data_IF_179935079979
#
_entry.id   IF_179935079979
#
_cell.length_a   1.000
_cell.length_b   1.000
_cell.length_c   1.000
_cell.angle_alpha   90.00
_cell.angle_beta   90.00
_cell.angle_gamma   90.00
#
_symmetry.space_group_name_H-M   'P 1'
#
loop_
_entity.id
_entity.type
_entity.pdbx_description
1 polymer ?
#
# COMPACT_ATOMS: atom_id res chain seq x y z
N UNK A 1 -4.15 -3.43 22.55
CA UNK A 1 -4.57 -4.31 21.02
C UNK A 1 -3.84 -4.27 19.70
N UNK A 2 -2.79 -4.96 19.75
CA UNK A 2 -2.10 -4.51 18.66
C UNK A 2 -3.18 -4.66 17.39
N UNK A 3 -3.32 -3.24 16.96
CA UNK A 3 -3.48 -3.29 15.61
C UNK A 3 -3.42 -4.42 14.71
N UNK A 4 -4.95 -5.27 13.94
CA UNK A 4 -5.29 -6.16 13.12
C UNK A 4 -3.80 -6.07 11.99
N UNK A 5 -2.47 -5.62 12.11
CA UNK A 5 -1.50 -5.93 10.80
C UNK A 5 -2.05 -7.06 9.82
N UNK A 6 -2.16 -6.89 8.60
CA UNK A 6 -2.37 -7.74 7.81
C UNK A 6 -0.58 -9.07 8.09
N UNK A 7 -1.42 -9.75 8.17
CA UNK A 7 0.10 -10.66 8.39
C UNK A 7 0.50 -10.85 7.10
N UNK A 8 1.95 -11.23 6.67
CA UNK A 8 2.42 -11.95 5.87
C UNK A 8 1.77 -12.91 4.98
N UNK A 9 1.38 -13.12 4.09
CA UNK A 9 -0.05 -14.37 2.88
C UNK A 9 1.30 -15.33 2.80
N UNK A 10 0.86 -16.64 3.11
CA UNK A 10 1.60 -17.87 3.29
C UNK A 10 2.16 -17.81 2.27
N UNK A 11 1.70 -17.59 0.95
CA UNK A 11 2.48 -18.01 -0.32
C UNK A 11 3.92 -17.46 -0.37
N UNK A 12 4.09 -15.62 0.12
CA UNK A 12 5.48 -15.15 0.80
C UNK A 12 6.32 -16.06 1.74
N UNK A 13 5.77 -16.59 2.62
CA UNK A 13 6.90 -17.89 3.28
C UNK A 13 7.17 -18.85 2.52
N UNK A 14 6.36 -19.44 1.98
CA UNK A 14 6.89 -20.90 0.93
C UNK A 14 7.40 -20.11 0.22
N UNK A 15 7.39 -19.05 -1.07
CA UNK A 15 8.07 -18.73 -2.06
C UNK A 15 9.27 -18.26 -1.79
N UNK A 16 9.86 -17.46 -0.21
CA UNK A 16 10.99 -17.41 0.47
C UNK A 16 11.91 -18.99 0.61
N UNK A 17 10.87 -19.68 1.07
CA UNK A 17 11.80 -21.33 1.71
C UNK A 17 12.21 -22.07 -0.02
N UNK A 18 11.23 -21.43 -0.96
CA UNK A 18 11.72 -22.14 -2.19
C UNK A 18 12.77 -21.52 -3.02
N UNK A 19 12.94 -19.92 -2.81
CA UNK A 19 14.24 -19.57 -3.24
C UNK A 19 15.24 -19.96 -2.50
N UNK A 20 15.44 -19.81 -0.57
CA UNK A 20 16.43 -20.25 -0.38
C UNK A 20 16.83 -21.82 0.03
N UNK A 21 16.28 -23.13 -0.39
CA UNK A 21 16.62 -23.94 -1.10
C UNK A 21 17.26 -24.14 -2.46
N UNK A 22 16.46 -23.49 -3.16
CA UNK A 22 17.03 -23.12 -4.62
C UNK A 22 18.89 -22.81 -4.44
N UNK A 23 18.72 -21.52 -3.79
CA UNK A 23 19.88 -21.15 -3.88
C UNK A 23 21.09 -21.92 -2.65
N UNK A 24 20.84 -22.64 -1.75
CA UNK A 24 21.64 -23.69 -1.16
C UNK A 24 21.76 -24.68 -2.21
N UNK A 25 20.80 -25.62 -2.47
CA UNK A 25 21.13 -26.11 -3.79
C UNK A 25 22.28 -26.10 -5.05
N UNK A 26 21.71 -24.42 -5.62
CA UNK A 26 22.52 -24.33 -6.26
C UNK A 26 24.00 -23.62 -6.17
N UNK A 27 24.39 -23.16 -4.99
CA UNK A 27 25.82 -22.98 -4.33
C UNK A 27 26.53 -24.13 -4.22
N UNK A 28 25.87 -25.10 -3.43
CA UNK A 28 26.54 -26.75 -2.97
C UNK A 28 26.87 -26.93 -4.72
N UNK A 29 25.90 -27.02 -5.72
CA UNK A 29 26.76 -27.34 -6.99
C UNK A 29 27.56 -26.77 -7.51
N UNK A 30 27.41 -25.57 -7.23
CA UNK A 30 28.79 -24.63 -7.90
C UNK A 30 29.93 -25.18 -7.07
N UNK A 31 29.99 -25.29 -5.60
CA UNK A 31 30.90 -25.53 -4.93
C UNK A 31 32.08 -26.78 -4.93
N UNK A 32 30.57 -27.62 -5.45
CA UNK A 32 31.46 -29.36 -5.47
C UNK A 32 31.69 -29.19 -6.92
N UNK A 33 30.57 -28.79 -7.38
CA UNK A 33 31.23 -29.46 -9.55
C UNK A 33 31.44 -27.56 -10.21
N UNK A 34 32.28 -26.95 -9.85
CA UNK A 34 32.39 -25.80 -10.57
C UNK A 34 32.82 -25.47 -11.87
N UNK A 35 33.01 -26.57 -12.52
CA UNK A 35 33.12 -26.35 -13.88
C UNK A 35 31.66 -26.97 -15.10
N UNK A 36 30.82 -27.85 -14.08
CA UNK A 36 29.58 -28.51 -14.20
C UNK A 36 28.70 -27.46 -15.34
N UNK A 37 28.77 -26.08 -15.07
CA UNK A 37 27.48 -25.34 -15.93
C UNK A 37 28.86 -24.55 -17.37
N UNK A 38 29.92 -24.42 -16.89
CA UNK A 38 30.75 -24.23 -18.21
C UNK A 38 30.87 -25.47 -19.43
N UNK A 39 31.19 -26.58 -18.78
CA UNK A 39 30.85 -27.94 -19.59
C UNK A 39 29.63 -28.35 -20.21
N UNK A 40 28.29 -27.89 -19.61
CA UNK A 40 27.41 -28.16 -19.70
C UNK A 40 26.13 -26.95 -21.32
N UNK A 41 27.01 -25.67 -21.05
CA UNK A 41 27.13 -25.00 -21.99
C UNK A 41 28.21 -24.41 -22.87
N UNK A 42 29.01 -25.35 -23.14
CA UNK A 42 29.93 -25.72 -23.97
C UNK A 42 31.13 -24.32 -23.92
N UNK A 43 31.32 -23.69 -22.50
CA UNK A 43 32.09 -22.46 -22.54
C UNK A 43 33.20 -23.11 -21.92
N UNK A 44 34.20 -22.65 -22.42
CA UNK A 44 35.82 -22.99 -21.47
C UNK A 44 35.65 -22.85 -20.20
N UNK A 45 36.29 -23.79 -19.57
CA UNK A 45 36.80 -23.78 -18.19
C UNK A 45 37.48 -22.60 -17.48
N UNK A 46 37.08 -22.17 -16.31
CA UNK A 46 37.66 -20.94 -15.71
C UNK A 46 38.94 -21.52 -14.95
N UNK A 47 39.77 -20.65 -15.12
CA UNK A 47 41.39 -20.81 -15.38
C UNK A 47 41.71 -20.83 -13.19
N UNK A 48 40.82 -20.04 -12.92
CA UNK A 48 40.52 -19.81 -11.69
C UNK A 48 38.91 -20.10 -11.02
N UNK A 49 38.71 -21.91 -10.66
CA UNK A 49 37.57 -22.28 -10.29
C UNK A 49 36.92 -21.78 -8.59
N UNK A 50 38.29 -21.32 -8.02
CA UNK A 50 38.10 -21.07 -6.55
C UNK A 50 37.14 -19.42 -6.33
N UNK A 51 37.42 -18.84 -7.41
CA UNK A 51 36.33 -17.74 -7.55
C UNK A 51 34.89 -18.12 -8.03
N UNK A 52 34.44 -18.80 -8.49
CA UNK A 52 33.46 -19.30 -9.21
C UNK A 52 32.83 -20.42 -8.01
N UNK A 53 33.40 -21.01 -7.20
CA UNK A 53 32.97 -21.14 -5.47
C UNK A 53 32.89 -20.40 -4.71
N UNK A 54 33.26 -19.21 -4.46
CA UNK A 54 33.43 -18.04 -4.14
C UNK A 54 31.82 -17.71 -4.11
N UNK A 55 31.50 -17.33 -5.54
CA UNK A 55 30.28 -17.08 -6.09
C UNK A 55 29.21 -17.97 -6.00
N UNK A 56 29.28 -19.10 -5.73
CA UNK A 56 28.71 -20.47 -5.19
C UNK A 56 28.10 -20.61 -3.93
N UNK A 57 29.77 -19.86 -2.68
CA UNK A 57 29.43 -19.65 -1.48
C UNK A 57 28.20 -18.33 -1.13
N UNK A 58 28.74 -17.41 -1.81
CA UNK A 58 28.04 -16.04 -1.67
C UNK A 58 26.48 -16.27 -2.16
N UNK A 59 26.19 -16.90 -2.95
CA UNK A 59 24.58 -17.26 -3.44
C UNK A 59 24.16 -18.12 -2.34
N UNK A 60 24.64 -19.46 -1.84
CA UNK A 60 24.52 -20.06 -0.68
C UNK A 60 24.43 -19.31 0.81
N UNK A 61 24.80 -18.45 0.93
CA UNK A 61 24.40 -17.71 1.86
C UNK A 61 23.04 -16.64 2.02
N UNK A 62 22.81 -16.39 1.01
CA UNK A 62 21.69 -15.76 0.52
C UNK A 62 20.37 -16.61 0.27
N UNK A 63 20.72 -18.12 0.38
CA UNK A 63 19.43 -19.03 0.72
C UNK A 63 19.41 -19.16 2.41
N UNK A 64 20.61 -19.00 2.92
CA UNK A 64 20.35 -18.92 4.25
C UNK A 64 19.47 -17.16 5.11
N UNK A 65 19.97 -16.67 4.60
CA UNK A 65 19.09 -15.17 4.42
C UNK A 65 17.54 -15.68 3.94
N UNK A 66 17.55 -16.07 2.65
CA UNK A 66 15.07 -16.27 2.80
C UNK A 66 14.93 -17.51 3.61
N UNK A 67 15.64 -18.17 3.95
CA UNK A 67 15.04 -19.40 5.47
C UNK A 67 14.85 -18.21 5.98
N UNK A 68 15.85 -17.20 7.06
CA UNK A 68 15.38 -16.48 7.75
C UNK A 68 14.65 -15.93 7.62
N UNK A 69 13.86 -15.10 6.45
CA UNK A 69 13.17 -14.16 5.82
C UNK A 69 11.41 -14.60 6.15
N UNK A 70 12.04 -16.01 5.75
CA UNK A 70 10.78 -16.96 5.47
C UNK A 70 9.50 -16.91 6.87
N UNK A 71 10.34 -16.62 8.12
CA UNK A 71 9.72 -16.18 9.52
C UNK A 71 9.14 -15.62 9.32
N UNK A 72 9.05 -14.43 8.87
CA UNK A 72 8.42 -13.29 8.75
C UNK A 72 9.03 -11.88 7.78
N UNK A 73 8.75 -12.24 6.48
CA UNK A 73 8.72 -11.62 5.00
C UNK A 73 8.66 -9.91 5.20
N UNK A 74 7.61 -9.51 6.27
CA UNK A 74 7.49 -8.08 5.71
C UNK A 74 8.41 -7.24 6.95
N UNK A 75 9.07 -8.27 8.15
CA UNK A 75 9.98 -7.58 9.47
C UNK A 75 11.43 -7.95 8.37
N UNK A 76 11.79 -9.27 7.72
CA UNK A 76 13.15 -9.34 7.11
C UNK A 76 13.30 -8.68 5.64
N UNK A 77 12.19 -7.37 5.60
CA UNK A 77 12.14 -7.27 3.77
C UNK A 77 13.95 -6.75 3.63
N UNK A 78 14.83 -6.02 4.68
CA UNK A 78 16.30 -5.37 3.70
C UNK A 78 16.43 -7.10 2.86
N UNK A 79 16.71 -8.36 3.95
CA UNK A 79 17.32 -9.26 3.08
C UNK A 79 16.52 -9.46 1.94
N UNK A 80 14.93 -9.70 1.23
CA UNK A 80 14.87 -9.59 0.21
C UNK A 80 14.77 -8.57 -0.48
N UNK A 81 15.24 -6.98 0.02
CA UNK A 81 15.35 -6.17 -1.13
C UNK A 81 16.55 -6.61 -1.44
N UNK A 82 17.80 -6.74 -0.70
CA UNK A 82 19.48 -7.11 -1.45
C UNK A 82 19.66 -8.39 -1.71
N UNK A 83 18.58 -9.34 -2.35
CA UNK A 83 18.06 -10.56 -2.71
C UNK A 83 17.40 -9.53 -4.47
N UNK A 84 16.52 -9.21 -4.68
CA UNK A 84 15.90 -8.60 -5.55
C UNK A 84 17.05 -7.86 -6.07
N UNK A 85 17.58 -7.16 -5.21
CA UNK A 85 18.85 -6.25 -6.27
C UNK A 85 19.94 -7.34 -6.79
N UNK A 86 20.25 -8.06 -6.22
CA UNK A 86 21.16 -8.81 -6.77
C UNK A 86 20.70 -9.83 -8.17
N UNK A 87 19.38 -9.97 -7.42
CA UNK A 87 18.43 -10.61 -9.42
C UNK A 87 18.09 -9.96 -10.40
N UNK A 88 18.19 -8.35 -9.71
CA UNK A 88 18.39 -7.95 -10.78
C UNK A 88 19.26 -7.45 -11.57
N UNK A 89 20.64 -7.24 -11.00
CA UNK A 89 21.78 -7.01 -11.57
C UNK A 89 22.80 -8.22 -12.12
N UNK A 90 22.29 -9.36 -12.05
CA UNK A 90 22.56 -10.23 -12.73
C UNK A 90 22.26 -10.69 -13.86
N UNK A 91 21.05 -10.04 -14.37
CA UNK A 91 20.45 -9.99 -15.55
C UNK A 91 21.29 -9.14 -16.69
N UNK A 92 21.14 -7.71 -15.68
CA UNK A 92 21.80 -6.72 -16.55
C UNK A 92 23.17 -7.33 -17.10
N UNK A 93 24.02 -7.81 -15.85
CA UNK A 93 25.57 -8.17 -16.23
C UNK A 93 25.79 -8.99 -17.23
N UNK A 94 24.54 -10.17 -17.46
CA UNK A 94 24.52 -11.16 -18.25
C UNK A 94 23.95 -10.33 -19.86
N UNK A 95 23.09 -9.34 -20.09
CA UNK A 95 22.96 -8.84 -20.85
C UNK A 95 24.16 -8.30 -21.95
N UNK A 96 24.61 -7.63 -20.66
CA UNK A 96 25.80 -7.05 -21.44
C UNK A 96 27.27 -7.93 -21.28
N UNK A 97 27.04 -8.89 -21.19
CA UNK A 97 28.32 -10.24 -21.75
C UNK A 97 27.82 -10.78 -22.99
N UNK A 98 26.33 -11.10 -23.04
CA UNK A 98 25.90 -11.66 -24.35
C UNK A 98 25.89 -10.22 -25.42
N UNK A 99 25.54 -9.19 -25.01
CA UNK A 99 26.20 -7.99 -26.14
C UNK A 99 27.49 -8.30 -27.09
N UNK A 100 28.25 -8.50 -25.93
CA UNK A 100 30.00 -9.12 -25.88
C UNK A 100 29.99 -9.98 -26.87
N UNK A 101 29.52 -10.51 -27.01
CA UNK A 101 29.79 -11.59 -27.42
C UNK A 101 30.32 -12.83 -26.34
N UNK A 102 31.17 -12.36 -24.62
CA UNK A 102 31.65 -13.07 -24.33
C UNK A 102 31.23 -14.31 -23.26
N UNK A 103 29.50 -14.44 -23.14
CA UNK A 103 29.15 -15.50 -22.82
C UNK A 103 27.67 -16.11 -24.07
N UNK A 104 27.62 -17.59 -24.13
CA UNK A 104 26.45 -17.96 -25.25
C UNK A 104 24.93 -17.81 -24.92
N UNK A 105 24.16 -17.78 -25.69
CA UNK A 105 22.89 -17.42 -25.39
C UNK A 105 22.23 -18.45 -24.24
N UNK A 106 22.58 -19.98 -24.39
CA UNK A 106 22.22 -21.02 -23.06
C UNK A 106 22.53 -20.47 -21.88
N UNK A 107 23.65 -19.86 -21.71
CA UNK A 107 23.80 -19.43 -20.57
C UNK A 107 22.51 -18.59 -19.84
N UNK A 108 21.66 -18.37 -20.46
CA UNK A 108 21.05 -17.42 -20.06
C UNK A 108 19.61 -18.31 -19.49
N UNK A 109 19.51 -19.85 -19.71
CA UNK A 109 18.79 -20.30 -19.00
C UNK A 109 18.78 -20.69 -17.52
N UNK A 110 20.26 -19.87 -16.72
CA UNK A 110 20.56 -19.77 -15.46
C UNK A 110 19.62 -18.68 -15.32
N UNK A 111 19.95 -17.84 -15.97
CA UNK A 111 19.47 -16.37 -15.66
C UNK A 111 17.72 -17.07 -14.78
N UNK A 112 17.08 -17.41 -16.04
CA UNK A 112 15.70 -17.50 -15.92
C UNK A 112 15.16 -18.22 -14.61
N UNK A 113 15.66 -19.20 -13.88
CA UNK A 113 15.56 -20.04 -12.60
C UNK A 113 16.39 -19.50 -11.49
N UNK A 114 17.58 -18.63 -12.01
CA UNK A 114 17.97 -18.13 -10.61
C UNK A 114 17.69 -16.30 -10.30
N UNK A 115 17.13 -16.29 -11.62
CA UNK A 115 16.56 -14.25 -11.07
C UNK A 115 15.06 -13.93 -11.20
N UNK A 116 15.30 -14.48 -13.44
CA UNK A 116 13.72 -13.48 -13.43
C UNK A 116 12.40 -14.28 -12.71
N UNK A 117 12.50 -15.86 -12.19
CA UNK A 117 11.55 -16.59 -11.19
C UNK A 117 11.14 -15.67 -10.29
N UNK A 118 12.17 -14.71 -9.45
CA UNK A 118 11.94 -13.94 -8.38
C UNK A 118 11.63 -13.15 -8.34
N UNK A 119 11.10 -12.44 -9.58
CA UNK A 119 11.67 -10.89 -9.32
C UNK A 119 10.01 -10.20 -8.85
N UNK A 120 8.38 -11.07 -9.65
CA UNK A 120 7.56 -10.67 -9.47
C UNK A 120 7.27 -11.24 -7.76
N UNK A 121 7.90 -12.24 -7.36
CA UNK A 121 7.12 -12.62 -6.03
C UNK A 121 7.77 -11.71 -4.85
N UNK A 122 9.52 -11.78 -5.37
CA UNK A 122 10.14 -10.69 -4.31
C UNK A 122 9.60 -8.93 -4.60
N UNK A 123 9.29 -8.42 -5.71
CA UNK A 123 8.62 -7.24 -5.31
C UNK A 123 6.99 -7.35 -4.50
N UNK A 124 6.31 -8.13 -4.72
CA UNK A 124 5.12 -8.11 -4.10
C UNK A 124 5.68 -8.24 -2.64
N UNK A 125 5.94 -9.14 -2.06
CA UNK A 125 6.85 -9.55 -0.96
C UNK A 125 7.49 -7.87 0.02
N UNK A 126 7.93 -7.06 -1.18
CA UNK A 126 8.23 -5.77 -0.59
C UNK A 126 7.71 -4.92 -0.67
N UNK A 127 6.26 -4.88 -1.52
CA UNK A 127 5.02 -4.25 -1.60
C UNK A 127 4.83 -4.01 -0.24
N UNK A 128 3.99 -5.41 0.07
CA UNK A 128 3.59 -5.67 0.98
C UNK A 128 4.54 -5.51 2.52
N UNK A 129 5.38 -5.48 2.51
CA UNK A 129 6.27 -5.06 3.73
C UNK A 129 6.39 -2.96 3.76
N UNK A 130 6.14 -2.88 2.73
CA UNK A 130 6.02 -1.65 2.56
C UNK A 130 4.70 -0.72 2.93
N UNK A 131 4.00 -1.43 2.66
CA UNK A 131 1.98 -0.94 3.29
C UNK A 131 2.01 -1.20 4.73
N UNK A 132 2.28 -2.62 5.23
CA UNK A 132 2.78 -2.91 6.56
C UNK A 132 3.64 -2.32 7.30
N UNK A 133 4.58 -1.37 7.03
CA UNK A 133 5.55 -0.60 7.65
C UNK A 133 4.93 0.01 8.95
N UNK A 134 6.39 -0.18 10.01
CA UNK A 134 5.99 1.07 11.78
C UNK A 134 6.07 2.19 10.81
N UNK A 135 4.99 3.18 10.80
CA UNK A 135 5.52 4.69 11.11
C UNK A 135 5.47 5.02 12.63
N UNK A 136 6.69 6.09 12.59
CA UNK A 136 7.16 6.93 13.84
C UNK A 136 5.99 7.78 13.60
N UNK A 137 5.97 8.50 14.75
CA UNK A 137 5.32 9.92 15.12
C UNK A 137 5.99 10.66 13.75
N UNK A 138 5.16 11.56 12.86
CA UNK A 138 5.40 12.22 11.82
C UNK A 138 6.13 13.79 12.60
N UNK A 139 7.06 13.97 11.72
CA UNK A 139 7.41 15.47 11.98
C UNK A 139 6.62 16.62 11.39
N UNK A 140 5.83 17.59 12.47
CA UNK A 140 4.72 17.74 12.24
C UNK A 140 4.93 19.10 10.76
N UNK A 141 5.84 19.90 11.32
CA UNK A 141 6.32 20.85 10.02
C UNK A 141 6.13 20.15 8.39
N UNK A 142 6.64 18.93 8.66
CA UNK A 142 6.30 17.50 7.38
C UNK A 142 5.40 17.14 6.66
N UNK A 143 3.88 17.63 7.86
CA UNK A 143 2.37 16.98 7.76
C UNK A 143 1.87 18.40 7.03
N UNK A 144 1.04 17.74 5.83
CA UNK A 144 0.10 18.29 4.51
C UNK A 144 -1.23 17.97 5.13
N UNK A 145 -1.99 18.93 5.04
CA UNK A 145 -3.39 19.53 5.24
C UNK A 145 -4.25 19.82 3.98
N UNK A 146 -5.37 18.61 3.82
CA UNK A 146 -6.37 18.88 3.12
C UNK A 146 -7.80 19.23 3.76
N UNK A 147 -8.74 19.89 3.19
CA UNK A 147 -10.10 20.22 3.96
C UNK A 147 -11.15 21.12 2.89
N UNK A 148 -11.84 20.15 2.76
CA UNK A 148 -13.48 20.15 2.11
C UNK A 148 -14.08 20.67 3.46
N UNK A 149 -15.10 21.43 2.58
CA UNK A 149 -16.35 21.67 3.65
C UNK A 149 -17.51 21.99 2.53
N UNK A 150 -18.80 21.45 2.80
CA UNK A 150 -19.81 22.10 2.69
C UNK A 150 -21.08 21.93 3.27
N UNK A 151 -21.96 22.97 2.63
CA UNK A 151 -23.04 23.12 3.30
C UNK A 151 -24.54 22.28 2.95
N UNK A 152 -25.01 21.48 4.08
CA UNK A 152 -26.26 20.38 3.52
C UNK A 152 -27.62 20.87 4.66
N UNK A 153 -28.70 20.63 3.93
CA UNK A 153 -30.20 21.32 4.48
C UNK A 153 -30.52 20.60 5.51
N UNK A 154 -29.63 19.38 6.07
CA UNK A 154 -30.00 18.56 6.72
C UNK A 154 -29.57 18.82 7.95
N UNK A 155 -30.03 18.49 9.24
CA UNK A 155 -29.66 18.69 10.33
C UNK A 155 -28.21 17.79 10.87
N UNK A 156 -27.03 18.32 11.86
CA UNK A 156 -25.97 17.52 11.95
C UNK A 156 -26.11 15.80 12.64
N UNK A 157 -27.13 15.54 13.35
CA UNK A 157 -27.77 14.46 14.02
C UNK A 157 -27.98 13.56 12.52
N UNK A 158 -28.60 13.87 11.84
CA UNK A 158 -29.13 13.19 10.57
C UNK A 158 -27.71 12.86 9.82
N UNK A 159 -26.82 13.81 9.70
CA UNK A 159 -25.78 13.60 8.86
C UNK A 159 -24.56 13.02 9.18
N UNK A 160 -24.81 13.13 10.48
CA UNK A 160 -23.64 11.75 11.65
C UNK A 160 -24.22 10.06 11.46
N UNK A 161 -25.81 9.99 11.77
CA UNK A 161 -26.50 8.71 12.10
C UNK A 161 -25.94 8.62 10.21
N UNK A 162 -25.94 8.86 8.73
CA UNK A 162 -26.01 8.33 8.27
C UNK A 162 -24.44 8.28 7.51
N UNK A 163 -23.63 8.54 8.40
CA UNK A 163 -22.08 7.97 8.02
C UNK A 163 -21.60 6.47 9.36
N UNK A 164 -22.77 6.75 10.23
CA UNK A 164 -22.66 5.40 11.09
C UNK A 164 -23.57 4.20 10.49
N UNK A 165 -23.76 4.47 9.43
CA UNK A 165 -24.87 3.16 8.48
C UNK A 165 -23.52 2.34 8.19
N UNK A 166 -23.85 1.17 8.00
CA UNK A 166 -22.76 0.33 7.26
C UNK A 166 -22.88 0.03 6.02
N UNK A 167 -23.74 0.60 5.26
CA UNK A 167 -23.85 1.02 3.80
C UNK A 167 -23.10 2.19 3.43
N UNK A 168 -23.19 3.95 4.81
CA UNK A 168 -22.46 4.56 4.02
C UNK A 168 -21.04 4.86 3.45
N UNK A 169 -19.89 4.18 3.78
CA UNK A 169 -18.62 4.07 3.34
C UNK A 169 -18.61 3.78 1.96
N UNK A 170 -19.55 2.34 1.75
CA UNK A 170 -19.50 2.32 0.29
C UNK A 170 -20.07 3.14 -0.63
N UNK A 171 -21.06 3.75 -0.41
CA UNK A 171 -22.11 4.50 -1.12
C UNK A 171 -20.82 5.91 -1.59
N UNK A 172 -20.09 6.48 -0.63
CA UNK A 172 -19.27 7.62 -0.37
C UNK A 172 -17.73 6.74 -0.88
N UNK A 173 -17.95 5.64 -1.51
CA UNK A 173 -16.29 5.34 -2.50
C UNK A 173 -16.63 5.64 -4.40
N UNK A 174 -16.00 6.84 -4.78
CA UNK A 174 -16.16 6.80 -5.92
C UNK A 174 -16.04 5.59 -6.71
N UNK A 175 -17.23 5.96 -7.74
CA UNK A 175 -17.20 4.63 -8.81
C UNK A 175 -16.14 4.47 -9.78
N UNK A 176 -15.22 4.78 -9.94
CA UNK A 176 -14.08 5.21 -10.49
C UNK A 176 -12.60 5.24 -9.78
N UNK A 177 -12.88 5.19 -8.24
CA UNK A 177 -12.01 4.64 -7.29
C UNK A 177 -11.44 2.84 -7.58
N UNK A 178 -10.50 2.53 -7.33
CA UNK A 178 -10.08 1.08 -7.56
C UNK A 178 -10.35 0.41 -6.52
N UNK A 179 -11.14 0.76 -5.25
CA UNK A 179 -11.18 0.40 -4.15
C UNK A 179 -12.29 -0.20 -3.75
N UNK A 180 -12.90 -1.14 -2.78
CA UNK A 180 -13.73 -1.64 -2.05
C UNK A 180 -13.39 -2.13 -1.02
N UNK A 181 -14.99 -2.14 0.30
CA UNK A 181 -14.98 -2.38 1.32
C UNK A 181 -14.27 -3.84 1.64
N UNK A 182 -13.56 -4.16 2.13
CA UNK A 182 -13.40 -5.60 2.54
C UNK A 182 -14.13 -5.69 4.16
N UNK A 183 -14.23 -5.17 5.19
CA UNK A 183 -14.55 -5.16 6.24
C UNK A 183 -14.69 -3.90 6.39
N UNK A 184 -15.68 -3.80 7.04
CA UNK A 184 -16.03 -2.84 7.76
C UNK A 184 -17.51 -3.11 8.91
N UNK A 185 -16.76 -3.04 9.92
CA UNK A 185 -17.58 -3.70 11.35
C UNK A 185 -18.85 -2.48 11.97
N UNK A 186 -20.23 -2.62 11.73
CA UNK A 186 -21.01 -1.71 12.48
C UNK A 186 -20.28 -0.43 13.18
N UNK A 187 -20.93 0.83 12.95
CA UNK A 187 -19.90 1.92 14.24
C UNK A 187 -18.84 2.40 13.77
N UNK A 188 -18.95 3.81 14.62
CA UNK A 188 -17.35 4.42 14.07
C UNK A 188 -16.83 4.78 15.56
N UNK A 189 -17.14 3.85 16.57
CA UNK A 189 -16.57 4.04 18.24
C UNK A 189 -14.90 3.74 17.59
N UNK A 190 -13.89 4.49 18.97
CA UNK A 190 -12.82 4.02 18.62
C UNK A 190 -12.37 2.54 18.96
N UNK A 191 -11.12 2.35 18.14
CA UNK A 191 -10.36 1.52 18.12
C UNK A 191 -11.71 0.30 16.93
N UNK A 192 -12.60 0.92 16.38
CA UNK A 192 -13.19 -0.01 15.07
C UNK A 192 -12.59 0.29 13.74
N UNK A 193 -12.16 -1.04 13.39
CA UNK A 193 -11.19 -1.44 12.09
C UNK A 193 -11.97 -1.37 10.60
N UNK A 194 -11.50 -0.36 9.50
CA UNK A 194 -12.25 -0.68 8.46
C UNK A 194 -10.79 -0.63 7.52
N UNK A 195 -11.69 -2.26 6.34
CA UNK A 195 -10.10 -2.70 5.56
C UNK A 195 -10.92 -1.85 3.90
N UNK A 196 -9.93 -1.12 3.57
CA UNK A 196 -10.51 -0.90 1.71
C UNK A 196 -9.51 -2.14 1.35
N UNK A 197 -9.86 -2.44 0.30
CA UNK A 197 -9.03 -3.32 -0.71
C UNK A 197 -8.77 -3.27 -2.13
N UNK A 198 -7.79 -3.02 -2.73
CA UNK A 198 -7.82 -2.42 -4.31
C UNK A 198 -7.32 -2.16 -5.12
N UNK A 199 -6.36 -1.51 -5.99
CA UNK A 199 -5.16 -1.87 -6.90
C UNK A 199 -4.40 -0.66 -7.21
N UNK A 200 -3.26 -0.18 -6.85
CA UNK A 200 -3.01 1.37 -7.33
C UNK A 200 -1.58 0.86 -8.72
N UNK A 201 -1.43 0.80 -9.95
CA UNK A 201 -0.92 0.93 -10.65
C UNK A 201 -0.67 -0.49 -10.99
N UNK A 202 -1.85 -1.39 -10.70
CA UNK A 202 -2.03 -2.75 -11.06
C UNK A 202 -1.63 -3.58 -10.10
N UNK A 203 -0.68 -2.97 -8.63
CA UNK A 203 -0.68 -3.71 -7.67
C UNK A 203 -1.33 -3.78 -6.55
N UNK A 204 -1.72 -5.19 -5.74
CA UNK A 204 -2.70 -4.77 -4.48
C UNK A 204 -2.10 -4.00 -3.47
N UNK A 205 -3.11 -3.15 -3.58
CA UNK A 205 -3.54 -2.57 -2.17
C UNK A 205 -4.24 -2.58 -1.09
N UNK A 206 -4.13 -2.44 0.37
CA UNK A 206 -5.22 -2.77 1.31
C UNK A 206 -4.48 -1.35 2.24
N UNK A 207 -5.54 -0.93 2.34
CA UNK A 207 -5.66 0.40 3.38
C UNK A 207 -6.92 -0.05 4.92
N UNK A 208 -5.67 -0.21 6.24
CA UNK A 208 -6.40 -0.35 7.18
C UNK A 208 -6.50 1.31 7.55
N UNK A 209 -8.16 1.18 8.53
CA UNK A 209 -8.18 2.17 9.18
C UNK A 209 -8.33 2.21 10.22
N UNK A 210 -8.40 2.76 11.53
CA UNK A 210 -8.94 2.75 12.75
C UNK A 210 -9.48 4.05 13.29
N UNK A 211 -10.61 3.94 13.68
CA UNK A 211 -10.85 4.86 14.33
C UNK A 211 -10.63 5.24 15.74
N UNK A 212 -10.58 6.87 15.86
CA UNK A 212 -9.45 7.32 16.93
C UNK A 212 -10.22 8.40 17.86
N UNK A 213 -11.49 9.02 16.79
CA UNK A 213 -12.14 10.02 17.96
C UNK A 213 -13.29 9.65 17.46
N UNK A 214 -14.39 9.62 18.51
CA UNK A 214 -16.17 9.97 18.42
C UNK A 214 -16.38 10.57 19.43
N UNK A 215 -17.71 11.32 18.97
CA UNK A 215 -18.21 12.74 19.92
C UNK A 215 -19.13 13.11 18.74
N UNK A 216 -20.50 11.69 19.35
CA UNK A 216 -21.57 12.38 18.31
C UNK A 216 -22.49 13.39 19.01
N UNK A 217 -22.84 14.08 17.94
CA UNK A 217 -23.27 14.18 16.71
C UNK A 217 -21.91 15.23 15.89
N UNK A 218 -21.16 15.17 16.73
CA UNK A 218 -20.08 16.72 16.49
C UNK A 218 -18.95 16.34 15.14
N UNK A 219 -18.75 15.18 15.62
CA UNK A 219 -17.29 14.57 15.04
C UNK A 219 -16.98 12.88 14.97
N UNK A 220 -16.09 12.30 14.31
CA UNK A 220 -15.24 11.35 14.28
C UNK A 220 -14.23 11.71 13.60
N UNK A 221 -13.32 10.54 13.73
CA UNK A 221 -11.73 10.69 13.32
C UNK A 221 -11.10 9.18 13.15
N UNK A 222 -10.64 8.75 12.18
CA UNK A 222 -9.64 7.65 11.34
C UNK A 222 -8.31 8.21 11.22
N UNK A 223 -7.75 6.89 11.31
CA UNK A 223 -6.00 7.17 11.43
C UNK A 223 -5.68 5.74 10.19
N UNK A 224 -4.38 5.93 9.42
CA UNK A 224 -4.26 4.51 8.42
C UNK A 224 -3.25 3.95 9.83
N UNK A 225 -3.70 2.59 10.18
CA UNK A 225 -2.20 1.83 10.44
C UNK A 225 -1.61 0.99 9.55
N UNK A 226 -2.32 0.20 8.37
CA UNK A 226 -1.43 -0.02 7.39
C UNK A 226 -2.23 0.86 6.22
N UNK A 227 -1.38 0.89 5.35
CA UNK A 227 -1.55 1.77 3.42
C UNK A 227 0.17 2.27 2.75
N UNK A 228 -0.47 3.05 2.07
CA UNK A 228 0.45 3.71 1.12
C UNK A 228 1.10 4.85 1.75
N UNK A 229 0.57 5.75 2.86
CA UNK A 229 1.07 6.61 3.81
C UNK A 229 1.97 6.85 4.46
N UNK A 230 2.74 7.46 4.95
CA UNK A 230 4.00 7.72 6.04
C UNK A 230 3.06 8.50 7.21
N UNK A 231 2.16 8.45 6.93
CA UNK A 231 1.17 9.36 8.01
C UNK A 231 -0.74 9.83 7.08
N UNK A 232 -1.38 9.53 7.60
CA UNK A 232 -3.44 9.66 7.33
C UNK A 232 -3.27 9.65 8.88
N UNK A 233 -4.17 10.92 8.84
CA UNK A 233 -5.32 11.08 9.78
C UNK A 233 -6.02 11.90 9.48
N UNK A 234 -7.41 11.03 9.23
CA UNK A 234 -9.00 12.17 8.48
C UNK A 234 -9.80 12.41 9.66
N UNK A 235 -10.42 13.76 10.19
CA UNK A 235 -11.45 14.11 10.94
C UNK A 235 -12.95 14.29 10.31
N UNK A 236 -14.03 13.80 10.49
CA UNK A 236 -15.11 14.12 10.09
C UNK A 236 -15.23 15.09 11.19
N UNK A 237 -16.13 16.38 10.89
CA UNK A 237 -16.67 17.34 11.64
C UNK A 237 -17.79 18.21 11.29
N UNK A 238 -19.27 17.67 12.06
CA UNK A 238 -20.51 17.94 11.89
C UNK A 238 -21.13 19.19 12.96
N UNK A 239 -21.00 20.57 12.13
CA UNK A 239 -21.44 21.90 12.90
C UNK A 239 -22.93 22.23 12.33
N UNK A 240 -23.41 22.48 13.03
CA UNK A 240 -25.22 23.65 12.88
C UNK A 240 -24.53 25.18 11.80
N UNK A 241 -25.15 25.34 11.08
CA UNK A 241 -24.73 26.31 9.76
C UNK A 241 -25.78 27.82 10.51
N UNK A 242 -26.12 27.33 11.73
CA UNK A 242 -26.90 28.59 12.09
C UNK A 242 -28.33 28.96 11.73
N UNK A 243 -28.94 28.17 10.51
CA UNK A 243 -30.31 28.23 9.76
C UNK A 243 -31.00 26.78 9.42
N UNK A 244 -30.68 26.02 11.20
CA UNK A 244 -30.85 24.43 11.45
C UNK A 244 -30.22 23.37 10.08
N UNK A 245 -29.20 23.90 9.29
CA UNK A 245 -28.32 22.38 8.11
C UNK A 245 -26.80 22.46 8.64
N UNK A 246 -26.40 21.54 8.44
CA UNK A 246 -25.22 21.45 9.03
C UNK A 246 -23.35 21.63 7.37
N UNK A 247 -22.70 22.54 8.45
CA UNK A 247 -21.81 22.75 8.02
C UNK A 247 -20.52 21.52 8.06
N UNK A 248 -20.67 20.22 6.87
CA UNK A 248 -19.62 19.35 6.80
C UNK A 248 -18.52 19.20 6.48
N UNK A 249 -17.36 19.42 7.72
CA UNK A 249 -15.99 19.34 7.09
C UNK A 249 -15.44 17.86 7.31
N UNK A 250 -14.59 17.94 6.29
CA UNK A 250 -13.46 16.97 6.35
C UNK A 250 -11.86 17.72 6.14
N UNK A 251 -11.24 16.93 7.41
CA UNK A 251 -10.16 17.67 6.99
C UNK A 251 -8.97 15.76 7.59
N UNK A 252 -8.23 16.14 6.21
CA UNK A 252 -7.10 15.52 6.20
C UNK A 252 -6.03 15.66 6.49
N UNK A 253 -4.65 15.24 7.27
CA UNK A 253 -3.78 15.46 7.77
C UNK A 253 -2.83 14.50 7.12
N UNK A 254 -1.97 14.08 6.11
CA UNK A 254 -0.76 13.74 5.53
C UNK A 254 0.43 13.61 5.42
N UNK A 255 0.86 12.49 5.34
CA UNK A 255 2.11 12.54 4.73
C UNK A 255 2.61 11.49 3.61
N UNK A 256 2.87 11.96 2.24
CA UNK A 256 3.24 10.86 1.52
C UNK A 256 4.42 10.18 1.94
N UNK A 257 4.91 9.10 1.28
CA UNK A 257 5.79 8.13 1.16
C UNK A 257 6.85 8.84 0.54
N UNK A 258 7.91 8.29 1.00
CA UNK A 258 9.44 8.74 0.62
C UNK A 258 9.90 9.80 0.73
N UNK A 259 9.42 10.48 1.89
CA UNK A 259 10.14 11.27 2.96
C UNK A 259 9.99 12.74 2.09
N UNK A 260 11.24 13.41 1.58
CA UNK A 260 10.60 14.66 1.29
C UNK A 260 10.85 14.60 -0.45
N UNK A 261 11.33 13.31 -1.45
CA UNK A 261 10.97 13.26 -2.55
C UNK A 261 10.24 13.13 -2.61
N UNK A 262 8.83 11.93 -1.81
CA UNK A 262 7.90 11.98 -2.16
C UNK A 262 7.08 12.96 -2.06
N UNK A 263 7.11 13.94 -1.03
CA UNK A 263 6.62 15.04 -1.16
C UNK A 263 6.46 16.08 -2.47
N UNK A 264 7.49 15.78 -3.05
CA UNK A 264 7.62 16.16 -4.07
C UNK A 264 7.16 16.52 -5.36
N UNK A 265 7.28 15.00 -5.56
CA UNK A 265 6.71 14.02 -6.72
C UNK A 265 5.29 13.64 -6.41
N UNK A 266 4.34 13.66 -5.59
CA UNK A 266 3.51 12.87 -4.95
C UNK A 266 2.22 13.93 -4.71
N UNK A 267 2.78 15.32 -4.09
CA UNK A 267 1.60 16.22 -3.38
C UNK A 267 0.57 16.31 -4.04
N UNK A 268 0.89 17.23 -5.53
CA UNK A 268 0.02 17.68 -6.27
C UNK A 268 -1.55 17.02 -6.58
N UNK A 269 -0.34 15.46 -7.16
CA UNK A 269 -1.24 14.41 -7.48
C UNK A 269 -2.29 14.21 -6.18
N UNK A 270 -1.64 13.90 -5.09
CA UNK A 270 -2.94 13.37 -4.02
C UNK A 270 -3.95 14.23 -3.82
N UNK A 271 -3.58 15.81 -3.83
CA UNK A 271 -4.17 17.41 -3.56
C UNK A 271 -5.68 16.63 -4.56
N UNK A 272 -4.72 16.73 -5.69
CA UNK A 272 -6.06 16.52 -7.09
C UNK A 272 -7.11 15.10 -6.81
N UNK A 273 -6.47 14.29 -6.25
CA UNK A 273 -7.56 12.87 -5.81
C UNK A 273 -7.87 13.28 -5.01
N UNK A 274 -7.86 13.58 -3.67
CA UNK A 274 -8.06 14.51 -2.26
C UNK A 274 -9.32 15.23 -2.94
N UNK A 275 -9.18 16.17 -3.72
CA UNK A 275 -10.33 17.27 -4.00
C UNK A 275 -11.82 16.66 -5.10
N UNK A 276 -10.96 15.80 -5.90
CA UNK A 276 -12.16 15.01 -6.57
C UNK A 276 -12.98 13.71 -5.55
N UNK A 277 -12.11 13.02 -4.97
CA UNK A 277 -12.44 11.76 -4.00
C UNK A 277 -13.68 13.06 -3.21
N UNK A 278 -13.36 14.06 -2.60
CA UNK A 278 -14.24 14.44 -1.56
C UNK A 278 -15.12 15.29 -1.70
N UNK A 279 -15.10 16.17 -3.46
CA UNK A 279 -15.83 16.57 -3.99
C UNK A 279 -17.49 15.46 -4.02
N UNK A 280 -17.00 14.52 -4.41
CA UNK A 280 -17.98 13.48 -4.85
C UNK A 280 -18.74 12.74 -3.42
N UNK A 281 -17.88 12.69 -2.52
CA UNK A 281 -18.01 12.24 -1.18
C UNK A 281 -19.52 13.43 -0.87
N UNK A 282 -19.08 14.77 -0.75
CA UNK A 282 -20.05 15.89 -0.17
C UNK A 282 -21.22 15.61 -0.83
N UNK A 283 -20.84 15.45 -2.52
CA UNK A 283 -22.15 15.67 -3.35
C UNK A 283 -22.84 14.63 -3.23
N UNK A 284 -22.44 13.21 -2.85
CA UNK A 284 -23.46 12.20 -2.73
C UNK A 284 -24.07 12.06 -1.19
N UNK A 285 -23.45 12.29 -0.29
CA UNK A 285 -24.17 13.21 0.53
C UNK A 285 -25.24 13.59 0.92
N UNK A 286 -25.33 15.01 0.19
CA UNK A 286 -25.87 15.72 0.19
C UNK A 286 -27.21 14.98 -1.07
N UNK A 287 -26.78 14.91 -1.97
CA UNK A 287 -28.13 13.67 -2.34
C UNK A 287 -28.56 13.13 -1.85
N UNK A 288 -27.88 11.89 -1.10
CA UNK A 288 -28.71 10.95 -0.48
C UNK A 288 -29.88 11.60 0.46
N UNK A 289 -29.35 12.83 1.49
CA UNK A 289 -30.02 12.82 2.79
C UNK A 289 -31.24 14.23 2.29
N UNK A 290 -30.92 15.02 1.21
CA UNK A 290 -31.72 16.00 0.99
C UNK A 290 -32.62 15.64 -0.36
N UNK A 291 -32.62 14.27 -1.01
CA UNK A 291 -33.92 13.61 -1.13
C UNK A 291 -34.60 13.05 -0.70
N UNK A 292 -34.48 12.48 0.76
CA UNK A 292 -35.21 11.86 1.62
C UNK A 292 -35.87 12.87 2.48
N UNK A 293 -35.50 14.33 2.64
CA UNK A 293 -36.32 15.47 3.27
C UNK A 293 -36.51 16.68 2.26
N UNK A 294 -37.33 16.26 1.34
CA UNK A 294 -37.72 17.45 -0.19
C UNK A 294 -38.74 18.22 0.82
N UNK A 295 -38.93 18.77 1.56
CA UNK A 295 -39.97 19.42 2.05
C UNK A 295 -39.24 20.73 2.96
N UNK A 296 -37.81 20.59 3.68
CA UNK A 296 -37.02 21.80 4.30
C UNK A 296 -36.50 22.57 3.12
N UNK A 297 -36.80 22.63 1.89
CA UNK A 297 -36.46 23.31 0.86
C UNK A 297 -37.61 24.26 0.77
N UNK A 298 -38.71 23.68 0.75
CA UNK A 298 -40.00 24.99 0.44
C UNK A 298 -40.21 25.83 1.56
N UNK A 299 -39.49 25.43 3.04
CA UNK A 299 -39.54 26.63 3.63
C UNK A 299 -38.66 27.33 3.89
N UNK A 300 -37.68 27.12 3.06
CA UNK A 300 -36.48 28.02 3.34
C UNK A 300 -36.76 28.68 2.05
N UNK A 301 -37.07 28.27 0.93
CA UNK A 301 -37.35 29.41 -0.15
C UNK A 301 -38.68 30.33 -0.07
N UNK A 302 -39.47 29.51 0.91
CA UNK A 302 -40.22 30.81 1.44
C UNK A 302 -40.16 31.96 2.40
N UNK A 303 -39.09 31.53 3.50
CA UNK A 303 -39.01 32.01 4.01
C UNK A 303 -36.98 33.54 3.57
N UNK A 304 -36.96 33.35 2.84
CA UNK A 304 -36.06 33.81 2.21
C UNK A 304 -37.01 35.36 0.86
N UNK A 305 -37.89 34.90 0.79
CA UNK A 305 -38.99 35.59 -0.18
C UNK A 305 -39.75 36.73 0.33
N UNK A 306 -39.72 36.37 1.99
CA UNK A 306 -40.68 37.57 2.44
C UNK A 306 -39.39 38.22 3.65
N UNK A 307 -37.98 38.55 3.07
CA UNK A 307 -37.44 39.29 3.75
C UNK A 307 -36.88 40.42 2.71
#
# INVERSE_FOLDING_TARGET
MTANRTEPPGWARWCLRAAGVYNLAWGATVIAFPHLLFDLCGIARLNYPEIWQCVGMIVGVYGVGYLVAAGDPYRHWPIVLVGLLGKVFGPIGFAVALVKGTFPPVFGLTILTNDLLWWIPFALILWGAFLNRQLGTPDPAAVRRFVKESRLAVSPVEVFRFHETPDALRQLIPPWEPMRVAEAPSGLQPGTCVILVGRVFGLPLWWVAVHTEYDPPRRFADRQEAGPFDYWYHRHEFREDGVGGTLLRDEVEYLPPFGRLGRWLLDRMIRRKLTRMFDYRHDTTRRLLEAIHPAADIERAEATTDA
#
